data_IF_704675622787
#
_entry.id   IF_704675622787
#
_cell.length_a   1.000
_cell.length_b   1.000
_cell.length_c   1.000
_cell.angle_alpha   90.00
_cell.angle_beta   90.00
_cell.angle_gamma   90.00
#
_symmetry.space_group_name_H-M   'P 1'
#
loop_
_entity.id
_entity.type
_entity.pdbx_description
1 polymer ?
#
# COMPACT_ATOMS: atom_id res chain seq x y z
N UNK A 1 -15.94 -1.39 4.86
CA UNK A 1 -16.73 -2.52 4.64
C UNK A 1 -16.01 -3.61 5.83
N UNK A 2 -16.87 -4.56 6.03
CA UNK A 2 -16.23 -5.71 6.86
C UNK A 2 -16.46 -7.25 6.18
N UNK A 3 -15.83 -8.07 6.45
CA UNK A 3 -15.81 -9.50 5.53
C UNK A 3 -15.51 -10.52 6.79
N UNK A 4 -16.86 -10.91 7.13
CA UNK A 4 -16.75 -11.50 8.71
C UNK A 4 -15.66 -10.51 9.63
N UNK A 5 -15.02 -11.15 10.68
CA UNK A 5 -14.56 -10.17 11.39
C UNK A 5 -13.69 -8.92 11.50
N UNK A 6 -13.27 -8.85 10.15
CA UNK A 6 -11.38 -8.24 9.67
C UNK A 6 -12.30 -7.18 8.88
N UNK A 7 -11.56 -6.37 9.20
CA UNK A 7 -12.21 -5.17 8.34
C UNK A 7 -11.11 -4.87 7.16
N UNK A 8 -12.15 -4.51 6.19
CA UNK A 8 -10.99 -4.25 4.54
C UNK A 8 -11.53 -2.71 4.39
N UNK A 9 -10.34 -2.22 3.51
CA UNK A 9 -10.31 -0.84 2.89
C UNK A 9 -11.23 -1.44 1.37
N UNK A 10 -12.16 -0.72 0.67
CA UNK A 10 -12.24 -1.10 -0.41
C UNK A 10 -12.40 0.17 -1.43
N UNK A 11 -11.32 -0.11 -3.15
CA UNK A 11 -11.90 1.21 -3.35
C UNK A 11 -12.90 0.67 -4.73
N UNK A 12 -13.36 1.82 -5.22
CA UNK A 12 -14.81 1.63 -6.34
C UNK A 12 -14.43 1.87 -7.92
N UNK A 13 -14.21 1.13 -8.71
CA UNK A 13 -14.17 1.87 -9.96
C UNK A 13 -15.34 2.95 -10.03
N UNK A 14 -14.98 4.12 -10.74
CA UNK A 14 -15.20 5.37 -10.93
C UNK A 14 -16.12 5.25 -12.16
N UNK A 15 -16.56 6.23 -12.34
CA UNK A 15 -17.80 5.60 -13.77
C UNK A 15 -16.83 7.34 -14.95
N UNK A 16 -16.27 6.45 -15.69
CA UNK A 16 -15.64 7.54 -16.90
C UNK A 16 -14.24 7.26 -16.76
N UNK A 17 -13.77 6.76 -15.78
CA UNK A 17 -11.94 5.42 -15.71
C UNK A 17 -11.88 5.36 -17.04
N UNK A 18 -10.70 5.87 -17.69
CA UNK A 18 -10.62 5.51 -19.18
C UNK A 18 -9.72 3.91 -19.59
N UNK A 19 -9.92 3.00 -18.15
CA UNK A 19 -9.62 1.99 -17.87
C UNK A 19 -9.94 0.74 -16.60
N UNK A 20 -10.29 -0.12 -15.90
CA UNK A 20 -10.82 -1.33 -15.00
C UNK A 20 -9.20 -1.01 -14.10
N UNK A 21 -9.33 0.23 -13.56
CA UNK A 21 -8.30 0.67 -12.13
C UNK A 21 -8.50 -0.42 -11.07
N UNK A 22 -9.88 -0.82 -10.70
CA UNK A 22 -9.47 -1.76 -9.43
C UNK A 22 -8.87 -3.27 -10.09
N UNK A 23 -9.43 -3.76 -11.47
CA UNK A 23 -8.36 -5.05 -12.25
C UNK A 23 -7.57 -5.11 -12.17
N UNK A 24 -6.96 -3.87 -12.88
CA UNK A 24 -5.15 -3.30 -12.62
C UNK A 24 -4.54 -3.32 -11.64
N UNK A 25 -5.02 -2.87 -10.63
CA UNK A 25 -4.96 -2.98 -9.33
C UNK A 25 -4.20 -4.32 -8.45
N UNK A 26 -5.67 -5.26 -8.70
CA UNK A 26 -5.87 -6.31 -8.37
C UNK A 26 -4.55 -7.19 -8.93
N UNK A 27 -4.64 -7.12 -10.13
CA UNK A 27 -3.52 -8.03 -10.96
C UNK A 27 -2.08 -7.63 -10.49
N UNK A 28 -1.80 -6.15 -10.73
CA UNK A 28 -0.70 -5.51 -9.89
C UNK A 28 -0.10 -6.06 -8.44
N UNK A 29 -0.91 -6.52 -7.48
CA UNK A 29 -1.06 -6.90 -6.10
C UNK A 29 -0.83 -8.20 -6.45
N UNK A 30 -1.49 -9.15 -6.57
CA UNK A 30 -1.12 -10.09 -7.10
C UNK A 30 0.24 -11.08 -7.69
N UNK A 31 0.33 -10.43 -8.73
CA UNK A 31 1.95 -10.21 -9.42
C UNK A 31 2.87 -9.93 -7.88
N UNK A 32 2.62 -9.21 -7.49
CA UNK A 32 3.44 -8.31 -6.08
C UNK A 32 3.71 -9.29 -5.36
N UNK A 33 2.28 -9.89 -4.97
CA UNK A 33 2.62 -11.26 -3.99
C UNK A 33 3.41 -12.56 -5.02
N UNK A 34 3.06 -12.57 -5.66
CA UNK A 34 3.84 -13.84 -6.01
C UNK A 34 5.00 -13.53 -6.33
N UNK A 35 5.59 -12.90 -6.28
CA UNK A 35 7.05 -12.01 -6.56
C UNK A 35 7.41 -12.12 -5.31
N UNK A 36 6.59 -12.22 -4.29
CA UNK A 36 7.20 -12.69 -2.87
C UNK A 36 7.38 -10.99 -2.42
N UNK A 37 6.76 -10.46 -2.26
CA UNK A 37 6.31 -8.90 -1.83
C UNK A 37 5.34 -8.95 -0.51
N UNK A 38 5.88 -8.31 0.30
CA UNK A 38 4.55 -8.24 1.41
C UNK A 38 3.47 -7.46 0.93
N UNK A 39 2.62 -8.65 0.79
CA UNK A 39 0.48 -7.82 0.36
C UNK A 39 -0.46 -8.40 1.45
N UNK A 40 -0.66 -7.59 1.85
CA UNK A 40 -2.53 -7.87 2.61
C UNK A 40 -2.99 -8.57 1.90
N UNK A 41 -3.99 -9.62 2.23
CA UNK A 41 -4.58 -10.10 1.60
C UNK A 41 -6.08 -9.61 0.80
N UNK A 42 -6.27 -9.76 -0.29
CA UNK A 42 -6.59 -8.83 -1.07
C UNK A 42 -8.33 -10.10 -1.56
N UNK A 43 -9.21 -9.26 -2.24
CA UNK A 43 -10.33 -9.91 -2.62
C UNK A 43 -11.32 -8.60 -3.66
N UNK A 44 -11.85 -8.94 -4.46
CA UNK A 44 -12.58 -8.91 -5.17
C UNK A 44 -14.34 -8.79 -5.66
N UNK A 45 -14.63 -7.70 -5.92
CA UNK A 45 -15.81 -8.17 -5.70
C UNK A 45 -16.76 -7.58 -7.06
N UNK A 46 -17.96 -7.90 -7.63
CA UNK A 46 -18.39 -7.09 -8.54
C UNK A 46 -20.07 -6.81 -8.10
N UNK A 47 -20.25 -5.89 -8.07
CA UNK A 47 -21.44 -5.13 -7.96
C UNK A 47 -22.44 -4.19 -8.68
N UNK A 48 -23.86 -4.86 -8.74
CA UNK A 48 -24.58 -3.99 -9.99
C UNK A 48 -23.36 -3.06 -10.91
N UNK A 49 -22.69 -4.22 -11.38
CA UNK A 49 -21.44 -4.11 -13.18
C UNK A 49 -20.71 -3.07 -12.53
N UNK A 50 -20.08 -2.84 -10.90
CA UNK A 50 -19.12 -2.05 -10.42
C UNK A 50 -18.15 -2.73 -10.18
N UNK A 51 -16.93 -2.78 -10.12
CA UNK A 51 -15.81 -3.43 -9.70
C UNK A 51 -15.63 -2.83 -8.33
N UNK A 52 -15.22 -3.57 -7.57
CA UNK A 52 -14.56 -3.59 -6.07
C UNK A 52 -13.66 -4.38 -5.40
N UNK A 53 -12.17 -3.39 -5.35
CA UNK A 53 -11.07 -4.06 -5.39
C UNK A 53 -11.21 -3.74 -4.04
N UNK A 54 -10.85 -4.90 -3.15
CA UNK A 54 -10.76 -4.77 -1.82
C UNK A 54 -9.45 -5.60 -1.14
N UNK A 55 -8.74 -4.63 0.04
CA UNK A 55 -7.58 -4.92 0.75
C UNK A 55 -7.64 -5.10 2.21
N UNK A 56 -7.16 -6.34 3.05
CA UNK A 56 -7.35 -6.34 4.75
C UNK A 56 -6.62 -5.26 5.02
N UNK A 57 -7.24 -4.73 5.99
CA UNK A 57 -6.25 -3.08 6.68
C UNK A 57 -4.72 -4.08 7.33
N UNK A 58 -4.40 -3.61 6.81
CA UNK A 58 -3.02 -4.21 7.78
C UNK A 58 -2.57 -3.40 8.60
N UNK A 59 -3.24 -1.95 9.16
CA UNK A 59 -3.19 -1.31 10.62
C UNK A 59 -4.63 -1.41 11.32
N UNK A 60 -4.72 -2.89 11.55
CA UNK A 60 -5.38 -3.51 12.38
C UNK A 60 -5.49 -5.01 12.58
N UNK A 61 -4.91 -5.11 13.91
CA UNK A 61 -4.59 -6.78 14.22
C UNK A 61 -5.52 -6.78 15.20
N UNK A 62 -6.68 -7.77 15.31
CA UNK A 62 -7.11 -8.81 15.54
C UNK A 62 -7.60 -9.28 17.57
N UNK A 63 -7.90 -8.89 18.02
CA UNK A 63 -7.29 -9.41 19.70
C UNK A 63 -8.64 -9.78 20.21
N UNK A 64 -9.41 -10.78 19.74
CA UNK A 64 -10.39 -11.52 20.52
C UNK A 64 -11.94 -10.25 19.86
N UNK A 65 -12.17 -9.91 20.71
CA UNK A 65 -13.55 -9.12 20.22
C UNK A 65 -13.58 -7.33 20.33
N UNK A 66 -11.92 -7.25 20.14
CA UNK A 66 -11.68 -5.40 19.37
C UNK A 66 -10.83 -5.60 18.46
N UNK A 67 -9.92 -4.58 17.95
CA UNK A 67 -8.89 -4.42 17.20
C UNK A 67 -7.98 -3.57 17.87
N UNK A 68 -6.58 -3.91 17.59
CA UNK A 68 -5.99 -3.14 18.01
C UNK A 68 -5.48 -2.50 16.65
N UNK A 69 -5.07 -0.74 16.99
CA UNK A 69 -4.31 -0.44 15.89
C UNK A 69 -3.01 0.06 16.22
N UNK A 70 -2.45 -0.38 14.82
CA UNK A 70 -1.06 0.08 14.36
C UNK A 70 -1.16 1.26 13.69
N UNK A 71 -0.10 2.17 14.19
CA UNK A 71 -0.18 3.26 14.07
C UNK A 71 0.48 3.14 12.47
N UNK A 72 0.30 4.19 11.94
CA UNK A 72 0.76 3.84 10.19
C UNK A 72 1.24 5.57 9.69
N UNK A 73 2.15 6.03 9.30
CA UNK A 73 2.40 7.24 8.82
C UNK A 73 2.89 6.84 7.59
N UNK A 74 2.40 7.77 6.33
CA UNK A 74 2.57 7.81 4.58
C UNK A 74 4.38 8.11 4.28
N UNK A 75 4.99 7.49 3.68
CA UNK A 75 6.28 8.47 3.17
C UNK A 75 6.40 9.86 3.17
N UNK A 76 5.27 10.32 2.79
CA UNK A 76 4.94 11.99 2.86
C UNK A 76 5.23 12.65 4.38
N UNK A 77 4.79 11.52 5.30
CA UNK A 77 4.59 12.12 6.85
C UNK A 77 5.80 12.31 7.26
N UNK A 78 6.33 10.70 6.75
CA UNK A 78 8.03 10.47 7.57
C UNK A 78 8.98 11.09 6.67
N UNK A 79 8.97 11.68 5.79
CA UNK A 79 9.85 12.47 5.33
C UNK A 79 9.10 14.02 5.69
N UNK A 80 8.49 14.47 6.30
CA UNK A 80 7.64 15.76 6.96
C UNK A 80 7.62 16.71 5.39
N UNK A 81 7.57 16.28 4.11
CA UNK A 81 7.19 17.07 2.90
C UNK A 81 5.62 17.46 2.77
N UNK A 82 5.73 18.25 1.96
CA UNK A 82 4.33 19.00 1.95
C UNK A 82 3.90 18.05 0.44
N UNK A 83 2.58 18.22 0.15
CA UNK A 83 2.04 17.79 -0.86
C UNK A 83 2.11 18.10 -2.41
N UNK A 84 2.73 19.62 -2.04
CA UNK A 84 3.25 20.31 -3.52
C UNK A 84 5.00 20.04 -3.78
N UNK A 85 5.15 19.25 -2.87
CA UNK A 85 7.24 19.33 -2.93
C UNK A 85 7.44 17.30 -3.27
N UNK A 86 6.11 16.72 -3.84
CA UNK A 86 5.76 15.49 -4.03
C UNK A 86 6.98 14.97 -5.06
N UNK A 87 6.95 15.65 -5.84
CA UNK A 87 7.98 15.52 -7.08
C UNK A 87 9.56 15.67 -6.76
N UNK A 88 10.06 16.33 -5.43
CA UNK A 88 11.02 16.57 -5.33
C UNK A 88 11.80 15.32 -4.72
N UNK A 89 11.17 14.21 -4.48
CA UNK A 89 11.74 13.07 -3.46
C UNK A 89 11.59 12.06 -4.14
N UNK A 90 12.65 11.27 -3.87
CA UNK A 90 13.20 9.80 -4.22
C UNK A 90 12.89 8.50 -3.65
N UNK A 91 12.93 7.68 -4.25
CA UNK A 91 13.26 5.90 -3.20
C UNK A 91 14.47 6.49 -2.21
N UNK A 92 15.48 6.65 -2.69
CA UNK A 92 16.64 7.38 -1.88
C UNK A 92 16.12 8.07 -0.49
N UNK A 93 15.39 9.14 -0.49
CA UNK A 93 14.83 9.97 0.35
C UNK A 93 13.65 9.00 1.28
N UNK A 94 13.14 7.92 0.99
CA UNK A 94 12.62 6.71 1.58
C UNK A 94 13.54 5.74 2.30
N UNK A 95 14.02 5.75 1.66
CA UNK A 95 15.45 4.96 2.25
C UNK A 95 16.41 5.08 3.41
N UNK A 96 16.50 7.24 3.13
CA UNK A 96 17.05 7.70 4.43
C UNK A 96 15.90 7.44 5.81
N UNK A 97 14.86 7.67 5.27
CA UNK A 97 13.88 7.51 6.44
C UNK A 97 13.54 6.50 7.11
N UNK A 98 14.31 4.95 6.41
CA UNK A 98 14.18 3.34 6.80
C UNK A 98 15.34 3.79 7.56
N UNK A 99 16.16 3.67 7.46
CA UNK A 99 18.13 3.86 7.99
C UNK A 99 17.95 4.75 9.18
N UNK A 100 17.09 5.98 9.42
CA UNK A 100 16.75 6.80 10.25
C UNK A 100 16.09 6.11 11.46
N UNK A 101 14.79 5.86 11.10
CA UNK A 101 13.94 5.04 12.10
C UNK A 101 13.02 3.82 11.65
N UNK A 102 13.59 3.12 10.92
CA UNK A 102 13.16 1.63 11.09
C UNK A 102 13.89 0.69 12.03
N UNK A 103 13.41 0.01 12.49
CA UNK A 103 13.60 -1.34 13.49
C UNK A 103 14.41 -2.53 12.84
N UNK A 104 13.44 -3.04 11.45
CA UNK A 104 14.31 -4.18 10.41
C UNK A 104 15.03 -3.44 9.28
N UNK A 105 15.81 -2.37 9.41
CA UNK A 105 16.67 -1.25 8.07
C UNK A 105 16.99 -2.17 7.18
N UNK A 106 17.88 -3.22 7.32
CA UNK A 106 17.87 -4.27 6.26
C UNK A 106 16.80 -4.96 5.22
N UNK A 107 15.71 -5.37 6.23
CA UNK A 107 14.62 -5.87 5.42
C UNK A 107 13.94 -5.12 4.57
N UNK A 108 13.05 -3.95 5.43
CA UNK A 108 12.76 -3.16 4.64
C UNK A 108 13.14 -2.26 3.46
N UNK A 109 14.79 -2.23 3.38
CA UNK A 109 15.12 -1.19 2.48
C UNK A 109 15.15 -2.56 1.09
N UNK A 110 15.75 -3.46 1.52
CA UNK A 110 15.10 -5.05 0.33
C UNK A 110 13.85 -4.90 0.06
N UNK A 111 12.92 -4.90 0.70
CA UNK A 111 11.23 -4.66 0.34
C UNK A 111 10.89 -2.93 -0.54
N UNK A 112 11.53 -2.13 0.04
CA UNK A 112 11.81 -1.05 -1.17
C UNK A 112 11.90 -1.27 -2.39
N UNK A 113 13.36 -1.86 -2.03
CA UNK A 113 13.85 -1.82 -3.27
C UNK A 113 13.27 -3.07 -4.47
N UNK A 114 12.52 -3.80 -4.22
CA UNK A 114 11.86 -5.00 -4.60
C UNK A 114 10.92 -3.89 -5.32
N UNK A 115 10.09 -3.34 -4.57
CA UNK A 115 8.61 -2.30 -5.07
C UNK A 115 8.94 -1.22 -6.16
N UNK A 116 10.17 -1.08 -5.72
CA UNK A 116 10.80 0.02 -6.76
C UNK A 116 10.63 -0.68 -7.96
N UNK A 117 11.44 -2.01 -8.10
CA UNK A 117 11.97 -2.55 -9.26
C UNK A 117 10.12 -3.01 -9.86
N UNK A 118 9.34 -3.68 -9.11
CA UNK A 118 8.04 -4.04 -9.67
C UNK A 118 6.98 -2.48 -10.24
N UNK A 119 7.50 -1.55 -10.09
CA UNK A 119 6.84 -0.38 -10.22
C UNK A 119 7.03 0.45 -11.69
N UNK A 120 8.44 -0.17 -11.44
CA UNK A 120 9.02 0.23 -12.74
C UNK A 120 8.77 -0.69 -14.11
N UNK A 121 8.94 -1.98 -13.71
CA UNK A 121 8.33 -3.20 -14.65
C UNK A 121 7.12 -3.37 -14.76
N UNK A 122 6.10 -2.79 -14.27
CA UNK A 122 4.73 -2.74 -14.20
C UNK A 122 4.39 -1.49 -14.79
N UNK A 123 5.51 -0.50 -15.40
CA UNK A 123 4.80 0.70 -15.43
C UNK A 123 4.22 1.96 -15.26
N UNK A 124 4.07 1.53 -13.38
CA UNK A 124 3.15 2.25 -12.64
C UNK A 124 3.76 3.92 -12.73
N UNK A 125 3.22 4.65 -12.93
CA UNK A 125 3.28 6.31 -12.99
C UNK A 125 3.05 6.97 -12.25
N UNK A 126 2.02 6.72 -11.48
CA UNK A 126 0.90 7.15 -10.04
C UNK A 126 1.81 6.43 -9.04
N UNK A 127 3.06 6.28 -9.04
CA UNK A 127 4.06 5.86 -7.57
C UNK A 127 4.68 7.51 -6.59
N UNK A 128 3.52 7.46 -6.01
CA UNK A 128 4.56 8.92 -4.91
C UNK A 128 4.00 8.28 -3.59
N UNK A 129 5.11 9.38 -2.73
CA UNK A 129 5.18 9.01 -1.10
C UNK A 129 4.49 8.61 -0.34
N UNK A 130 2.92 9.32 -0.80
CA UNK A 130 1.46 8.52 0.03
C UNK A 130 0.81 7.20 -0.57
N UNK A 131 1.70 6.79 -1.52
CA UNK A 131 1.28 5.08 -1.77
C UNK A 131 2.63 4.14 -0.99
N UNK A 132 3.75 4.72 -0.50
CA UNK A 132 4.36 4.10 0.69
C UNK A 132 3.78 4.55 2.03
N UNK A 133 4.12 3.43 3.21
CA UNK A 133 3.56 3.64 4.49
C UNK A 133 4.65 2.76 5.44
N UNK A 134 4.76 3.23 6.60
CA UNK A 134 4.99 2.90 7.42
C UNK A 134 4.18 2.43 8.69
N UNK A 135 4.40 0.97 8.68
CA UNK A 135 3.79 0.79 10.35
C UNK A 135 4.66 0.87 11.33
N UNK A 136 4.16 1.29 12.63
CA UNK A 136 5.03 1.23 13.77
C UNK A 136 4.45 -0.54 14.49
N UNK A 137 5.94 -0.56 15.07
CA UNK A 137 5.58 -2.10 15.10
C UNK A 137 5.91 -2.05 17.04
N UNK A 138 5.95 -0.94 17.58
CA UNK A 138 5.97 -1.28 18.98
C UNK A 138 7.59 -0.71 19.25
#
# INVERSE_FOLDING_TARGET
TKIGDKPWIAKFQKRGDSFPECRVELATMRLASECGLDVPPLDFRCVLDRDIYLIERFDRIPHGNWLERRPFASGLTMLGAHESEVSSFSYADLAGAIRQFGTKVLQDLHELFRRMLLNILVTNDDDHLRNHGFLFDG
#
